data_IF_436487378184
#
_entry.id   IF_436487378184
#
_cell.length_a   1.000
_cell.length_b   1.000
_cell.length_c   1.000
_cell.angle_alpha   90.00
_cell.angle_beta   90.00
_cell.angle_gamma   90.00
#
_symmetry.space_group_name_H-M   'P 1'
#
loop_
_entity.id
_entity.type
_entity.pdbx_description
1 polymer ?
#
# COMPACT_ATOMS: atom_id res chain seq x y z
N UNK A 1 -27.28 25.32 -16.91
CA UNK A 1 -26.65 24.44 -17.74
C UNK A 1 -24.92 23.43 -17.41
N UNK A 2 -24.80 24.63 -15.93
CA UNK A 2 -23.38 23.89 -15.26
C UNK A 2 -23.40 22.94 -14.18
N UNK A 3 -24.09 22.35 -13.64
CA UNK A 3 -24.22 21.52 -12.34
C UNK A 3 -24.41 20.30 -12.71
N UNK A 4 -24.48 20.02 -13.82
CA UNK A 4 -24.46 18.37 -14.03
C UNK A 4 -23.39 17.74 -14.50
N UNK A 5 -22.35 18.18 -14.86
CA UNK A 5 -21.31 17.62 -15.21
C UNK A 5 -20.18 17.63 -13.96
N UNK A 6 -19.99 18.42 -13.23
CA UNK A 6 -19.11 18.32 -11.77
C UNK A 6 -19.95 17.58 -10.91
N UNK A 7 -21.08 17.29 -10.76
CA UNK A 7 -21.91 16.10 -9.61
C UNK A 7 -21.23 14.81 -9.69
N UNK A 8 -20.36 14.43 -10.62
CA UNK A 8 -19.97 12.98 -10.61
C UNK A 8 -19.39 13.41 -10.26
N UNK A 9 -17.74 14.21 -10.43
CA UNK A 9 -16.63 14.47 -9.82
C UNK A 9 -16.61 14.91 -8.06
N UNK A 10 -17.65 15.53 -8.00
CA UNK A 10 -17.59 15.67 -6.50
C UNK A 10 -18.10 14.53 -5.58
N UNK A 11 -18.70 13.74 -5.93
CA UNK A 11 -19.12 11.90 -5.55
C UNK A 11 -18.38 11.53 -5.36
N UNK A 12 -16.95 11.24 -6.12
CA UNK A 12 -16.10 10.66 -5.21
C UNK A 12 -15.08 11.27 -4.63
N UNK A 13 -14.75 12.26 -4.55
CA UNK A 13 -13.91 13.18 -3.48
C UNK A 13 -15.01 12.74 -1.91
N UNK A 14 -15.98 13.09 -2.51
CA UNK A 14 -17.21 12.96 -0.93
C UNK A 14 -17.03 11.71 -0.45
N UNK A 15 -17.26 10.47 -1.08
CA UNK A 15 -17.01 9.06 -0.56
C UNK A 15 -15.68 8.86 -0.07
N UNK A 16 -14.46 9.63 -0.51
CA UNK A 16 -13.02 9.66 0.35
C UNK A 16 -13.41 9.93 1.68
N UNK A 17 -14.47 11.02 2.22
CA UNK A 17 -14.44 11.47 3.78
C UNK A 17 -15.73 11.61 4.15
N UNK A 18 -16.15 9.43 4.13
CA UNK A 18 -17.96 9.51 3.78
C UNK A 18 -18.85 10.31 4.14
N UNK A 19 -18.66 11.88 3.25
CA UNK A 19 -19.63 12.71 3.59
C UNK A 19 -20.75 12.20 2.05
N UNK A 20 -21.11 11.03 2.16
CA UNK A 20 -22.31 10.79 1.30
C UNK A 20 -23.38 10.08 2.30
N UNK A 21 -24.75 10.08 1.51
CA UNK A 21 -26.13 9.46 2.24
C UNK A 21 -25.93 7.99 1.66
N UNK A 22 -26.89 7.42 2.78
CA UNK A 22 -27.38 5.66 2.15
C UNK A 22 -28.28 5.90 0.81
N UNK A 23 -28.96 6.84 0.70
CA UNK A 23 -29.56 6.72 -0.63
C UNK A 23 -28.40 7.01 -1.82
N UNK A 24 -27.53 7.46 -1.74
CA UNK A 24 -26.64 7.85 -3.12
C UNK A 24 -25.99 6.78 -3.50
N UNK A 25 -25.51 5.95 -2.44
CA UNK A 25 -24.97 4.73 -2.11
C UNK A 25 -25.20 3.09 -1.84
N UNK A 26 -26.01 3.25 -1.38
CA UNK A 26 -26.85 1.77 -1.17
C UNK A 26 -27.48 1.24 -2.47
N UNK A 27 -26.77 -0.34 -2.72
CA UNK A 27 -26.89 -0.90 -3.78
C UNK A 27 -27.70 -2.56 -3.21
N UNK A 28 -28.80 -2.94 -4.19
CA UNK A 28 -28.70 -4.25 -4.13
C UNK A 28 -27.71 -5.10 -4.49
N UNK A 29 -26.77 -5.32 -5.43
CA UNK A 29 -26.53 -6.63 -6.06
C UNK A 29 -24.92 -5.55 -5.56
N UNK A 30 -23.67 -6.67 -5.61
CA UNK A 30 -22.36 -6.74 -5.31
C UNK A 30 -21.86 -6.24 -6.93
N UNK A 31 -22.68 -6.81 -7.97
CA UNK A 31 -22.38 -5.94 -9.00
C UNK A 31 -22.50 -4.69 -9.53
N UNK A 32 -23.69 -4.02 -8.91
CA UNK A 32 -24.06 -2.97 -9.18
C UNK A 32 -23.11 -1.16 -8.33
N UNK A 33 -22.02 -2.15 -7.23
CA UNK A 33 -21.41 -1.57 -6.48
C UNK A 33 -20.39 -0.73 -7.63
N UNK A 34 -20.32 0.47 -7.50
CA UNK A 34 -18.94 1.43 -8.57
C UNK A 34 -17.68 0.44 -7.34
N UNK A 35 -16.21 0.46 -8.04
CA UNK A 35 -15.54 0.53 -7.68
C UNK A 35 -14.93 2.27 -7.56
N UNK A 36 -15.39 2.44 -6.14
CA UNK A 36 -14.77 3.96 -5.81
C UNK A 36 -13.18 3.93 -5.42
N UNK A 37 -12.63 3.21 -5.01
CA UNK A 37 -10.93 3.21 -5.55
C UNK A 37 -10.30 3.44 -6.34
N UNK A 38 -10.80 3.10 -7.28
CA UNK A 38 -10.60 2.64 -9.41
C UNK A 38 -10.91 4.78 -9.37
N UNK A 39 -12.14 4.55 -8.97
CA UNK A 39 -12.70 6.34 -9.52
C UNK A 39 -11.71 6.91 -8.66
N UNK A 40 -11.03 7.13 -7.28
CA UNK A 40 -10.18 8.00 -6.46
C UNK A 40 -8.98 8.28 -7.05
N UNK A 41 -8.68 7.00 -7.90
CA UNK A 41 -7.21 7.37 -8.82
C UNK A 41 -6.84 8.71 -8.79
N UNK A 42 -7.23 9.55 -9.69
CA UNK A 42 -7.10 10.95 -10.24
C UNK A 42 -6.82 12.14 -9.55
N UNK A 43 -7.72 11.95 -7.65
CA UNK A 43 -7.79 12.50 -6.66
C UNK A 43 -6.58 12.19 -5.63
N UNK A 44 -6.13 11.00 -5.75
CA UNK A 44 -4.71 10.79 -5.32
C UNK A 44 -3.59 11.33 -5.72
N UNK A 45 -3.48 11.11 -6.80
CA UNK A 45 -2.37 12.32 -7.91
C UNK A 45 -2.44 13.64 -7.54
N UNK A 46 -3.63 14.15 -7.74
CA UNK A 46 -3.99 15.52 -7.51
C UNK A 46 -3.49 15.97 -6.12
N UNK A 47 -3.51 14.85 -4.79
CA UNK A 47 -4.01 15.63 -3.59
C UNK A 47 -2.14 15.32 -3.21
N UNK A 48 -1.22 14.07 -4.06
CA UNK A 48 0.08 13.74 -3.85
C UNK A 48 0.79 15.55 -4.58
N UNK A 49 0.88 15.54 -5.86
CA UNK A 49 1.15 16.25 -6.01
C UNK A 49 0.82 18.23 -5.67
N UNK A 50 0.05 18.49 -4.89
CA UNK A 50 -0.78 19.31 -4.02
C UNK A 50 0.06 19.26 -2.66
N UNK A 51 0.18 18.33 -2.24
CA UNK A 51 1.22 18.01 -0.43
C UNK A 51 2.51 18.38 -1.25
N UNK A 52 3.65 18.54 -2.18
CA UNK A 52 4.33 18.23 -2.83
C UNK A 52 4.62 20.05 -2.92
N UNK A 53 3.62 20.19 -3.43
CA UNK A 53 3.33 22.23 -3.54
C UNK A 53 3.30 22.84 -2.16
N UNK A 54 2.75 22.22 -0.82
CA UNK A 54 2.56 22.72 -0.05
C UNK A 54 3.48 22.63 0.65
N UNK A 55 4.07 21.46 1.01
CA UNK A 55 5.71 21.25 1.93
C UNK A 55 6.67 22.15 1.33
N UNK A 56 6.72 22.33 -0.46
CA UNK A 56 7.75 23.45 -0.75
C UNK A 56 7.08 24.64 0.03
N UNK A 57 5.91 25.19 -0.19
CA UNK A 57 6.15 26.43 -0.04
C UNK A 57 6.24 26.57 1.40
N UNK A 58 5.35 25.27 2.53
CA UNK A 58 5.88 25.75 4.04
C UNK A 58 7.66 25.36 4.53
N UNK A 59 8.35 25.49 3.01
CA UNK A 59 9.93 25.66 3.14
C UNK A 59 10.38 24.14 3.99
N UNK A 60 9.46 23.04 3.98
CA UNK A 60 10.11 21.64 4.26
C UNK A 60 10.74 21.12 3.07
N UNK A 61 11.27 19.83 3.49
CA UNK A 61 11.90 19.07 2.30
C UNK A 61 10.81 18.49 1.87
N UNK A 62 10.70 18.25 0.67
CA UNK A 62 10.31 17.14 -0.34
C UNK A 62 10.67 15.81 0.05
N UNK A 63 9.63 14.72 -0.21
CA UNK A 63 9.76 13.15 0.13
C UNK A 63 10.72 12.71 -0.72
N UNK A 64 11.59 11.96 -0.57
CA UNK A 64 12.57 10.88 -1.46
C UNK A 64 12.00 10.06 -3.01
N UNK A 65 12.28 10.44 -3.83
CA UNK A 65 11.70 9.81 -4.89
C UNK A 65 11.56 8.93 -4.63
N UNK A 66 12.96 7.90 -5.09
CA UNK A 66 12.87 6.44 -4.80
C UNK A 66 12.21 5.88 -3.48
N UNK A 67 11.64 6.73 -1.96
CA UNK A 67 10.64 6.20 -1.43
C UNK A 67 9.52 6.24 -1.83
N UNK A 68 8.93 7.20 -2.32
CA UNK A 68 7.62 7.59 -2.92
C UNK A 68 7.16 6.52 -4.13
N UNK A 69 8.42 6.43 -5.43
CA UNK A 69 8.75 4.87 -6.47
C UNK A 69 8.53 3.66 -5.45
N UNK A 70 8.84 3.06 -4.08
CA UNK A 70 8.81 2.03 -3.65
C UNK A 70 7.39 2.20 -2.89
N UNK A 71 7.06 2.68 -2.29
CA UNK A 71 5.41 3.37 -1.37
C UNK A 71 4.28 2.84 -2.79
N UNK A 72 4.72 3.54 -4.19
CA UNK A 72 3.76 2.97 -5.36
C UNK A 72 3.90 1.56 -5.80
N UNK A 73 4.73 1.13 -5.59
CA UNK A 73 5.25 0.01 -6.15
C UNK A 73 4.23 -1.09 -5.19
N UNK A 74 4.80 -0.98 -3.89
CA UNK A 74 3.75 -1.84 -2.87
C UNK A 74 2.89 -1.79 -3.33
N UNK A 75 2.41 -0.58 -3.16
CA UNK A 75 0.73 -0.68 -3.91
C UNK A 75 -0.10 -1.42 -4.97
N UNK A 76 0.82 -1.20 -5.95
CA UNK A 76 0.60 -2.36 -7.19
C UNK A 76 0.87 -3.23 -6.96
N UNK A 77 1.78 -4.01 -5.90
CA UNK A 77 1.91 -4.93 -6.12
C UNK A 77 0.76 -6.08 -5.05
N UNK A 78 0.10 -5.05 -4.59
CA UNK A 78 -0.70 -5.18 -3.37
C UNK A 78 -2.00 -5.91 -4.57
N UNK A 79 -2.57 -5.23 -5.43
CA UNK A 79 -3.40 -5.15 -6.48
C UNK A 79 -3.21 -5.96 -7.72
N UNK A 80 -1.94 -6.50 -8.47
CA UNK A 80 -1.65 -7.50 -9.35
C UNK A 80 -2.27 -8.32 -9.50
N UNK A 81 -2.63 -9.04 -8.52
CA UNK A 81 -3.70 -10.36 -8.29
C UNK A 81 -4.59 -10.19 -8.43
N UNK A 82 -5.75 -9.07 -8.81
CA UNK A 82 -6.86 -8.77 -8.98
C UNK A 82 -7.27 -9.01 -10.58
N UNK A 83 -5.94 -9.06 -11.39
CA UNK A 83 -5.30 -9.43 -12.79
C UNK A 83 -5.61 -11.23 -13.09
N UNK A 84 -5.33 -11.64 -12.30
CA UNK A 84 -5.15 -13.43 -12.05
C UNK A 84 -7.12 -13.57 -11.71
N UNK A 85 -7.27 -13.25 -10.86
CA UNK A 85 -8.56 -13.76 -10.31
C UNK A 85 -9.69 -12.73 -9.51
N UNK A 86 -10.47 -13.19 -9.45
CA UNK A 86 -11.85 -12.37 -8.66
C UNK A 86 -11.55 -12.54 -7.30
N UNK A 87 -11.83 -11.27 -6.79
CA UNK A 87 -12.06 -10.84 -4.84
C UNK A 87 -12.31 -12.44 -4.16
N UNK A 88 -11.37 -13.38 -4.11
CA UNK A 88 -11.25 -14.45 -3.14
C UNK A 88 -12.32 -14.09 -1.88
N UNK A 89 -12.10 -12.52 -1.24
CA UNK A 89 -12.98 -12.43 -0.33
C UNK A 89 -14.37 -12.35 -0.75
N UNK A 90 -14.68 -11.47 -1.85
CA UNK A 90 -15.84 -11.14 -1.92
C UNK A 90 -16.59 -12.11 -2.60
N UNK A 91 -16.13 -12.82 -3.12
CA UNK A 91 -16.47 -14.96 -3.21
C UNK A 91 -17.04 -15.59 -1.92
N UNK A 92 -16.18 -15.55 -1.15
CA UNK A 92 -16.19 -16.48 0.01
C UNK A 92 -17.43 -15.62 0.68
N UNK A 93 -17.59 -14.96 1.35
CA UNK A 93 -17.95 -13.40 1.98
C UNK A 93 -19.80 -13.73 1.36
N UNK A 94 -19.69 -13.68 0.02
CA UNK A 94 -21.30 -13.30 -0.66
C UNK A 94 -21.52 -15.59 -0.37
N UNK A 95 -20.68 -16.05 -0.56
CA UNK A 95 -21.27 -17.67 -0.23
C UNK A 95 -21.42 -17.69 1.36
N UNK A 96 -20.75 -17.62 2.00
CA UNK A 96 -21.17 -17.63 3.73
C UNK A 96 -23.24 -16.49 3.50
N UNK A 97 -22.58 -15.63 2.74
CA UNK A 97 -23.85 -14.80 3.39
C UNK A 97 -25.32 -15.82 2.43
N UNK A 98 -25.24 -16.05 1.92
CA UNK A 98 -26.15 -16.84 0.70
C UNK A 98 -26.32 -17.94 1.55
N UNK A 99 -25.49 -18.82 2.12
CA UNK A 99 -25.37 -20.26 2.73
C UNK A 99 -26.08 -20.03 4.36
N UNK A 100 -25.68 -19.00 4.88
CA UNK A 100 -25.37 -18.80 6.01
C UNK A 100 -26.04 -18.17 7.21
N UNK A 101 -26.19 -17.05 6.37
CA UNK A 101 -27.21 -15.44 6.95
C UNK A 101 -28.54 -16.23 7.67
N UNK A 102 -28.36 -15.54 9.42
CA UNK A 102 -29.25 -15.60 9.91
C UNK A 102 -30.22 -14.48 10.73
N UNK A 103 -29.95 -13.16 9.73
CA UNK A 103 -30.70 -12.14 9.71
C UNK A 103 -30.61 -11.82 8.47
N UNK A 104 -31.79 -11.14 7.95
CA UNK A 104 -31.76 -10.26 6.82
C UNK A 104 -31.83 -9.02 7.00
N UNK A 105 -30.76 -8.59 6.55
CA UNK A 105 -30.78 -6.73 6.51
C UNK A 105 -31.37 -6.31 5.56
N UNK A 106 -32.27 -5.53 5.75
CA UNK A 106 -32.33 -4.65 4.38
C UNK A 106 -31.41 -3.86 3.55
N UNK A 107 -31.01 -4.22 2.34
CA UNK A 107 -29.70 -3.11 1.65
C UNK A 107 -29.84 -2.08 1.47
N UNK A 108 -30.90 -1.52 1.36
CA UNK A 108 -31.86 -0.17 1.24
C UNK A 108 -31.85 1.00 2.33
N UNK A 109 -31.64 0.25 3.57
CA UNK A 109 -31.79 0.53 4.97
C UNK A 109 -30.53 1.46 5.78
N UNK A 110 -30.84 2.69 5.69
CA UNK A 110 -30.11 3.50 6.27
C UNK A 110 -29.52 2.76 7.91
N UNK A 111 -29.70 2.17 8.26
CA UNK A 111 -29.80 1.31 9.51
C UNK A 111 -28.51 0.47 9.08
N UNK A 112 -29.00 -0.44 8.10
CA UNK A 112 -27.95 -1.23 7.61
C UNK A 112 -26.96 -1.08 7.01
N UNK A 113 -27.06 0.55 6.52
CA UNK A 113 -25.57 1.33 5.85
C UNK A 113 -24.89 1.72 7.29
N UNK A 114 -25.34 2.26 8.24
CA UNK A 114 -24.86 2.78 9.48
C UNK A 114 -23.90 1.61 9.94
N UNK A 115 -24.85 0.62 10.47
CA UNK A 115 -24.37 -0.55 10.98
C UNK A 115 -23.12 -1.07 9.77
N UNK A 116 -22.97 -1.06 8.88
CA UNK A 116 -22.30 -1.51 8.20
C UNK A 116 -20.92 -0.82 8.28
N UNK A 117 -21.37 0.12 8.18
CA UNK A 117 -20.10 1.38 8.43
C UNK A 117 -19.52 1.22 9.58
N UNK A 118 -20.13 1.44 10.86
CA UNK A 118 -19.48 0.68 12.05
C UNK A 118 -18.62 -1.09 12.55
N UNK A 119 -19.57 -1.84 11.47
CA UNK A 119 -18.99 -2.55 11.54
C UNK A 119 -17.41 -3.18 11.27
N UNK A 120 -17.50 -2.44 9.63
CA UNK A 120 -15.96 -2.32 8.86
C UNK A 120 -15.31 -1.80 9.82
N UNK A 121 -15.58 -0.57 10.58
CA UNK A 121 -14.59 0.07 11.16
C UNK A 121 -14.18 -0.52 12.19
N UNK A 122 -15.04 -0.87 13.15
CA UNK A 122 -15.03 -1.65 14.49
C UNK A 122 -14.08 -2.66 13.95
N UNK A 123 -13.84 -3.99 12.67
CA UNK A 123 -13.60 -4.89 12.24
C UNK A 123 -12.28 -5.13 11.38
N UNK A 124 -11.82 -3.22 11.36
CA UNK A 124 -10.75 -3.12 10.79
C UNK A 124 -9.78 -2.61 11.95
N UNK A 125 -10.26 -1.81 12.90
CA UNK A 125 -9.50 -1.85 14.33
C UNK A 125 -8.97 -3.05 14.94
N UNK A 126 -9.71 -4.12 14.89
CA UNK A 126 -8.98 -5.53 15.48
C UNK A 126 -8.27 -5.94 14.47
N UNK A 127 -8.38 -5.90 13.42
CA UNK A 127 -7.35 -6.67 12.19
C UNK A 127 -6.15 -5.89 12.36
N UNK A 128 -5.61 -4.59 13.00
CA UNK A 128 -4.96 -3.45 12.71
C UNK A 128 -4.11 -3.93 13.90
N UNK A 129 -4.66 -3.55 15.13
CA UNK A 129 -4.34 -4.33 16.36
C UNK A 129 -3.63 -5.57 16.56
N UNK A 130 -3.98 -6.35 16.04
CA UNK A 130 -3.72 -8.05 15.78
C UNK A 130 -2.73 -8.08 14.50
N UNK A 131 -2.61 -6.81 13.68
CA UNK A 131 -1.37 -6.64 13.01
C UNK A 131 -0.05 -6.47 13.34
N UNK A 132 -0.21 -5.33 14.49
CA UNK A 132 1.05 -5.04 15.13
C UNK A 132 1.22 -5.69 16.36
N UNK A 133 0.26 -6.77 17.14
CA UNK A 133 0.56 -7.30 18.16
C UNK A 133 0.54 -8.68 17.79
N UNK A 134 0.96 -9.23 16.42
CA UNK A 134 1.33 -10.78 16.23
C UNK A 134 1.97 -11.01 15.35
N UNK A 135 3.08 -11.66 15.27
CA UNK A 135 4.41 -11.82 14.21
C UNK A 135 4.10 -11.68 13.13
N UNK A 136 2.86 -12.84 13.03
CA UNK A 136 3.11 -13.39 11.43
C UNK A 136 1.86 -12.60 11.28
N UNK A 137 1.09 -11.73 11.45
CA UNK A 137 0.20 -10.45 10.91
C UNK A 137 0.68 -9.33 10.48
N UNK A 138 1.50 -9.45 11.53
CA UNK A 138 2.81 -8.01 11.39
C UNK A 138 3.58 -8.05 10.02
N UNK A 139 3.84 -9.43 9.59
CA UNK A 139 4.79 -9.63 8.54
C UNK A 139 3.92 -9.51 7.29
N UNK A 140 2.84 -9.04 6.99
CA UNK A 140 1.26 -8.90 6.20
C UNK A 140 1.13 -7.13 5.87
N UNK A 141 1.99 -7.17 7.49
CA UNK A 141 1.57 -4.93 7.29
C UNK A 141 3.09 -4.34 7.76
N UNK A 142 4.47 -4.59 7.93
CA UNK A 142 4.97 -3.54 8.33
C UNK A 142 5.74 -3.31 6.68
N UNK A 143 5.02 -3.29 5.63
CA UNK A 143 5.69 -2.95 4.32
C UNK A 143 4.80 -1.86 4.59
N UNK A 144 3.17 -1.28 4.58
CA UNK A 144 3.33 -0.22 5.06
C UNK A 144 4.01 0.72 6.07
N UNK A 145 4.28 0.35 7.28
CA UNK A 145 5.47 1.49 8.10
C UNK A 145 6.57 1.19 7.84
N UNK A 146 7.20 0.36 6.68
CA UNK A 146 8.46 0.50 6.61
C UNK A 146 9.19 1.86 5.67
N UNK A 147 8.02 2.80 4.96
CA UNK A 147 8.73 3.94 4.56
C UNK A 147 9.20 5.14 6.16
N UNK A 148 10.26 5.51 5.74
CA UNK A 148 11.32 6.68 6.59
C UNK A 148 10.44 7.92 6.14
N UNK A 149 9.64 8.10 5.00
CA UNK A 149 8.53 9.22 4.58
C UNK A 149 7.29 9.13 5.37
N UNK A 150 7.01 10.50 5.55
CA UNK A 150 5.54 10.37 5.80
C UNK A 150 4.78 11.39 5.34
N UNK A 151 4.21 10.85 4.06
CA UNK A 151 3.03 11.04 2.92
C UNK A 151 2.03 10.58 2.84
N UNK A 152 1.71 11.26 1.92
CA UNK A 152 0.30 10.75 1.09
C UNK A 152 0.64 9.54 -0.20
N UNK A 153 1.63 9.61 -0.44
CA UNK A 153 2.26 8.17 -1.08
C UNK A 153 2.60 6.73 0.49
N UNK A 154 2.87 7.18 1.54
CA UNK A 154 2.98 6.20 2.36
C UNK A 154 1.58 5.20 2.51
N UNK A 155 0.58 6.31 2.48
CA UNK A 155 -0.98 5.01 2.39
C UNK A 155 -0.65 4.23 0.83
N UNK A 156 -0.64 4.44 -0.29
CA UNK A 156 -0.33 3.56 -1.06
C UNK A 156 0.43 2.10 -0.90
N UNK A 157 1.50 2.34 0.51
CA UNK A 157 2.54 1.56 0.40
C UNK A 157 1.83 0.45 1.32
N UNK A 158 1.21 -0.77 0.48
CA UNK A 158 0.53 -1.68 0.75
C UNK A 158 1.32 -3.06 0.32
N UNK A 159 0.93 -4.08 1.72
CA UNK A 159 1.23 -5.48 1.75
C UNK A 159 0.72 -6.41 0.52
N UNK A 160 1.11 -7.37 -0.53
CA UNK A 160 0.35 -8.01 -0.97
C UNK A 160 0.00 -9.13 -0.34
N UNK A 161 -0.18 -9.45 1.01
CA UNK A 161 -0.53 -10.60 2.41
C UNK A 161 -1.66 -9.59 2.64
N UNK A 162 -2.03 -8.25 3.05
CA UNK A 162 -2.56 -7.58 4.08
C UNK A 162 -4.23 -8.01 3.61
N UNK A 163 -4.35 -8.33 2.90
CA UNK A 163 -5.96 -8.53 2.42
C UNK A 163 -6.35 -10.09 2.96
N UNK A 164 -5.46 -10.57 2.51
CA UNK A 164 -5.61 -12.44 2.79
C UNK A 164 -5.28 -12.59 4.58
N UNK A 165 -5.43 -11.77 5.30
CA UNK A 165 -5.39 -11.89 6.92
C UNK A 165 -6.57 -11.13 6.72
N UNK A 166 -6.81 -10.20 6.59
CA UNK A 166 -7.84 -9.29 6.87
C UNK A 166 -9.35 -9.59 6.75
N UNK A 167 -9.08 -10.09 5.58
CA UNK A 167 -10.66 -10.89 5.19
C UNK A 167 -11.54 -11.86 6.47
N UNK A 168 -10.36 -12.60 6.87
CA UNK A 168 -11.06 -13.81 8.03
C UNK A 168 -11.78 -12.81 9.02
N UNK A 169 -11.71 -11.60 9.81
CA UNK A 169 -11.52 -10.55 10.33
C UNK A 169 -13.22 -10.38 9.67
N UNK A 170 -13.17 -9.99 9.01
CA UNK A 170 -15.00 -9.35 7.99
C UNK A 170 -15.91 -11.21 7.84
N UNK A 171 -15.57 -12.20 7.59
CA UNK A 171 -16.25 -13.25 6.96
C UNK A 171 -17.71 -13.09 8.23
N UNK A 172 -17.19 -13.01 9.46
CA UNK A 172 -18.34 -13.04 10.59
C UNK A 172 -19.43 -12.09 10.30
N UNK A 173 -19.20 -10.61 9.82
CA UNK A 173 -20.73 -9.80 9.12
C UNK A 173 -21.04 -10.46 8.49
N UNK A 174 -20.91 -11.45 7.29
CA UNK A 174 -21.64 -12.18 6.54
C UNK A 174 -22.88 -13.21 7.10
N UNK A 175 -22.74 -12.77 8.30
CA UNK A 175 -23.91 -13.70 8.94
C UNK A 175 -25.40 -12.77 9.09
N UNK A 176 -25.02 -11.56 8.79
CA UNK A 176 -26.15 -10.70 9.20
C UNK A 176 -25.66 -9.54 7.36
N UNK A 177 -24.90 -9.23 7.65
CA UNK A 177 -24.88 -7.85 6.68
C UNK A 177 -24.58 -8.32 5.22
N UNK A 178 -25.21 -7.34 4.39
CA UNK A 178 -25.50 -7.71 2.98
C UNK A 178 -24.16 -7.99 2.76
N UNK A 179 -23.46 -8.14 1.58
CA UNK A 179 -22.47 -8.37 0.59
C UNK A 179 -22.57 -7.17 -0.41
N UNK A 180 -22.96 -6.48 -0.81
CA UNK A 180 -23.13 -4.95 -1.21
C UNK A 180 -22.68 -4.06 -0.43
N UNK A 181 -23.31 -3.72 1.07
CA UNK A 181 -22.75 -3.18 2.11
C UNK A 181 -21.88 -3.31 2.73
N UNK A 182 -21.25 -4.19 2.55
CA UNK A 182 -19.73 -4.71 3.34
C UNK A 182 -18.88 -4.12 1.89
N UNK A 183 -18.76 -4.35 1.06
CA UNK A 183 -18.27 -3.99 -0.22
C UNK A 183 -17.99 -2.57 -0.14
N UNK A 184 -18.96 -1.96 -0.23
CA UNK A 184 -19.28 -0.04 -0.35
C UNK A 184 -18.51 0.40 1.16
N UNK A 185 -18.38 -0.09 2.24
CA UNK A 185 -18.09 0.24 3.36
C UNK A 185 -16.20 -0.47 3.25
N UNK A 186 -16.10 -1.19 3.19
CA UNK A 186 -14.73 -1.72 3.10
C UNK A 186 -14.00 -0.43 2.43
N UNK A 187 -14.19 -0.49 0.80
CA UNK A 187 -14.18 1.04 0.05
C UNK A 187 -14.04 2.48 0.75
N UNK A 188 -15.13 2.62 1.40
CA UNK A 188 -14.94 3.68 2.19
C UNK A 188 -13.92 3.83 3.32
N UNK A 189 -13.61 2.76 3.96
CA UNK A 189 -12.87 2.74 5.12
C UNK A 189 -11.66 2.90 4.31
N UNK A 190 -11.02 2.08 3.32
CA UNK A 190 -10.04 2.28 2.53
C UNK A 190 -9.55 3.96 2.22
N UNK A 191 -10.89 4.32 1.73
CA UNK A 191 -10.59 5.77 0.59
C UNK A 191 -10.19 6.30 1.91
N UNK A 192 -10.89 6.81 3.29
CA UNK A 192 -10.67 7.55 4.31
C UNK A 192 -9.11 7.53 4.49
N UNK A 193 -8.71 6.10 4.98
CA UNK A 193 -7.46 6.26 5.47
C UNK A 193 -6.14 6.76 4.17
N UNK A 194 -6.98 6.83 3.77
CA UNK A 194 -5.75 8.15 2.77
C UNK A 194 -5.02 9.07 2.89
N UNK A 195 -6.28 9.97 3.31
CA UNK A 195 -5.90 11.25 3.67
C UNK A 195 -5.01 11.62 4.91
N UNK A 196 -4.96 10.53 5.45
CA UNK A 196 -4.74 10.60 6.68
C UNK A 196 -3.05 10.79 7.04
N UNK A 197 -2.41 10.16 6.33
CA UNK A 197 -1.17 10.01 5.73
C UNK A 197 -0.88 11.51 5.21
N UNK A 198 0.08 12.29 6.24
CA UNK A 198 0.48 13.80 5.24
C UNK A 198 0.78 14.31 6.87
N UNK A 199 1.73 15.18 6.99
CA UNK A 199 2.69 16.05 7.45
C UNK A 199 2.19 17.57 7.72
N UNK A 200 1.19 17.98 6.53
CA UNK A 200 0.92 19.06 6.19
C UNK A 200 -0.07 19.79 7.01
N UNK A 201 -1.35 18.19 7.90
CA UNK A 201 -2.68 19.23 8.55
C UNK A 201 -1.91 18.50 9.81
N UNK A 202 -1.61 19.39 10.64
CA UNK A 202 -0.89 19.24 12.24
C UNK A 202 -2.44 18.99 13.23
N UNK A 203 -3.23 19.73 13.43
CA UNK A 203 -4.40 19.04 14.41
C UNK A 203 -6.07 19.58 13.47
N UNK A 204 -6.80 18.92 13.93
CA UNK A 204 -8.38 18.96 13.04
C UNK A 204 -9.00 19.85 14.91
N UNK A 205 -8.07 19.98 16.23
CA UNK A 205 -8.96 20.37 17.00
C UNK A 205 -10.26 19.23 17.56
N UNK A 206 -11.13 19.74 17.79
CA UNK A 206 -12.58 19.06 18.18
C UNK A 206 -12.71 17.50 17.89
N UNK A 207 -12.13 17.48 16.43
CA UNK A 207 -12.83 16.19 15.51
C UNK A 207 -11.79 15.63 15.81
N UNK A 208 -10.77 15.52 16.86
CA UNK A 208 -9.95 14.30 17.44
C UNK A 208 -10.51 14.00 18.37
N UNK A 209 -11.19 13.99 18.87
CA UNK A 209 -11.99 13.16 19.96
C UNK A 209 -12.76 12.02 18.75
N UNK A 210 -13.39 12.07 17.73
CA UNK A 210 -13.64 10.96 17.20
C UNK A 210 -13.35 10.04 15.96
N UNK A 211 -12.91 11.23 15.19
CA UNK A 211 -12.13 10.87 14.12
C UNK A 211 -10.82 10.39 14.05
N UNK A 212 -10.30 9.43 13.42
CA UNK A 212 -9.14 9.17 13.31
C UNK A 212 -8.38 10.41 12.02
N UNK A 213 -7.05 11.13 12.46
CA UNK A 213 -6.87 12.16 12.48
C UNK A 213 -5.26 12.08 11.60
N UNK A 214 -4.58 13.01 10.93
CA UNK A 214 -3.31 12.92 10.33
C UNK A 214 -2.48 12.71 11.48
N UNK A 215 -2.44 13.64 12.75
CA UNK A 215 -1.86 13.72 14.18
C UNK A 215 -1.92 11.88 14.76
N UNK A 216 -3.18 11.25 14.80
CA UNK A 216 -3.10 10.26 15.30
C UNK A 216 -2.29 9.14 14.64
N UNK A 217 -2.74 9.65 13.41
CA UNK A 217 -1.60 8.27 12.32
C UNK A 217 -0.68 8.64 12.01
N UNK A 218 -0.21 9.78 12.42
CA UNK A 218 1.55 9.81 12.66
C UNK A 218 1.88 8.75 13.88
N UNK A 219 1.47 9.59 14.86
CA UNK A 219 2.15 8.54 15.97
C UNK A 219 2.03 6.97 15.55
N UNK A 220 1.11 6.46 14.89
CA UNK A 220 0.54 5.08 14.65
C UNK A 220 1.92 4.75 13.78
N UNK A 221 2.35 5.71 12.86
CA UNK A 221 3.55 5.30 11.89
C UNK A 221 4.50 5.37 12.91
N UNK A 222 5.00 6.21 13.73
CA UNK A 222 6.16 6.03 14.66
C UNK A 222 6.65 5.14 15.32
N UNK A 223 8.17 5.13 15.07
CA UNK A 223 9.01 4.20 15.95
C UNK A 223 9.83 4.76 17.19
N UNK A 224 9.05 5.85 17.32
CA UNK A 224 9.42 6.47 18.86
C UNK A 224 9.31 5.55 19.70
N UNK A 225 9.42 5.13 21.06
CA UNK A 225 9.25 4.49 22.05
C UNK A 225 7.69 4.32 22.49
N UNK A 226 7.14 5.88 22.50
CA UNK A 226 5.77 6.61 22.89
C UNK A 226 4.58 6.04 21.94
N UNK A 227 5.43 5.86 20.44
CA UNK A 227 4.12 5.55 19.56
C UNK A 227 4.12 4.15 19.01
N UNK A 228 5.15 2.87 19.83
CA UNK A 228 4.73 1.49 19.59
C UNK A 228 3.16 0.90 20.37
N UNK A 229 2.81 0.39 19.29
CA UNK A 229 1.32 -0.14 19.27
C UNK A 229 0.01 0.86 19.86
N UNK A 230 -0.13 1.71 18.94
CA UNK A 230 -0.83 2.56 20.11
C UNK A 230 -1.85 3.32 17.92
N UNK A 231 -2.92 3.88 18.04
CA UNK A 231 -3.50 4.25 17.99
C UNK A 231 -3.95 3.16 16.54
N UNK A 232 -4.54 2.24 16.51
CA UNK A 232 -5.08 1.34 15.38
C UNK A 232 -6.24 1.59 14.42
N UNK A 233 -7.18 2.57 14.89
CA UNK A 233 -8.59 3.09 14.37
C UNK A 233 -8.57 3.22 12.78
N UNK A 234 -9.22 2.79 12.06
CA UNK A 234 -9.10 3.23 10.82
C UNK A 234 -9.84 4.60 10.36
N UNK A 235 -11.37 4.98 10.54
CA UNK A 235 -11.80 6.03 10.49
C UNK A 235 -12.13 6.78 11.87
N UNK A 236 -12.59 5.54 12.73
CA UNK A 236 -13.14 6.18 14.29
C UNK A 236 -12.18 6.17 15.10
N UNK A 237 -11.49 7.42 15.73
CA UNK A 237 -10.92 7.20 17.09
C UNK A 237 -11.24 6.65 18.17
N UNK A 238 -12.21 6.32 18.15
CA UNK A 238 -13.31 6.00 19.39
C UNK A 238 -13.09 4.59 19.60
N UNK A 239 -12.48 3.58 19.14
CA UNK A 239 -12.22 2.65 19.04
C UNK A 239 -10.97 2.07 20.17
N UNK A 240 -9.77 3.21 19.61
CA UNK A 240 -8.57 3.48 20.23
C UNK A 240 -8.77 4.18 21.91
N UNK A 241 -9.71 4.44 21.99
CA UNK A 241 -10.07 5.07 23.39
C UNK A 241 -10.98 4.32 24.12
N UNK A 242 -11.64 3.84 23.70
CA UNK A 242 -12.48 2.26 24.11
C UNK A 242 -11.70 1.37 24.94
N UNK A 243 -10.67 0.68 24.34
CA UNK A 243 -10.10 0.07 24.46
C UNK A 243 -8.26 -0.21 24.88
N UNK A 244 -8.03 1.24 25.50
CA UNK A 244 -7.00 2.21 25.91
C UNK A 244 -5.88 1.51 25.02
N UNK A 245 -5.53 2.07 23.65
CA UNK A 245 -4.55 2.53 22.63
C UNK A 245 -4.35 3.48 21.97
N UNK A 246 -5.20 4.23 22.47
CA UNK A 246 -4.78 5.82 22.60
C UNK A 246 -3.80 6.69 22.84
N UNK A 247 -2.90 7.14 22.20
CA UNK A 247 -1.96 7.91 22.61
C UNK A 247 -1.87 9.52 21.30
N UNK A 248 -1.68 10.69 21.77
CA UNK A 248 -1.85 11.95 21.58
C UNK A 248 -0.27 12.29 20.50
N UNK A 249 -0.10 12.86 19.64
CA UNK A 249 1.00 13.57 19.29
C UNK A 249 1.79 13.85 20.62
N UNK A 250 3.18 13.90 20.58
CA UNK A 250 3.98 14.29 21.52
C UNK A 250 5.37 14.71 20.86
N UNK A 251 6.39 14.55 21.20
CA UNK A 251 7.79 14.76 20.50
C UNK A 251 7.04 14.66 19.07
N UNK A 252 8.50 15.02 18.20
CA UNK A 252 8.56 15.01 16.53
C UNK A 252 8.62 13.77 16.14
N UNK A 253 7.60 13.21 15.36
CA UNK A 253 7.85 11.77 15.01
C UNK A 253 8.42 11.17 14.55
N UNK A 254 9.32 10.12 14.52
CA UNK A 254 10.61 9.67 13.28
C UNK A 254 9.78 7.91 13.25
N UNK A 255 9.80 8.07 11.72
CA UNK A 255 9.51 6.65 10.79
C UNK A 255 9.90 6.07 10.58
N UNK A 256 9.30 5.03 10.01
CA UNK A 256 9.93 3.50 9.77
C UNK A 256 9.96 2.65 10.33
N UNK A 257 10.14 1.44 9.98
CA UNK A 257 10.60 0.43 11.22
C UNK A 257 11.34 0.48 11.96
N UNK A 258 11.02 -0.09 13.36
CA UNK A 258 12.17 -0.22 14.59
C UNK A 258 13.55 -0.45 13.95
N UNK A 259 13.41 -1.59 13.48
CA UNK A 259 15.15 -2.09 12.48
C UNK A 259 14.77 -1.78 11.31
N UNK A 260 15.35 -0.37 10.47
CA UNK A 260 14.73 0.28 9.42
C UNK A 260 15.47 -0.83 8.45
N UNK A 261 14.86 -0.28 7.14
CA UNK A 261 15.32 -1.55 5.78
C UNK A 261 16.65 -1.14 5.54
N UNK A 262 17.80 -1.57 5.06
CA UNK A 262 18.41 -1.73 4.01
C UNK A 262 18.57 -2.09 2.72
N UNK A 263 17.35 -2.02 2.11
CA UNK A 263 17.10 -2.13 0.81
C UNK A 263 15.67 -1.50 0.03
N UNK A 264 16.31 -1.77 -1.11
CA UNK A 264 14.99 -1.27 -2.31
C UNK A 264 14.38 -2.44 -3.07
N UNK A 265 14.86 -3.58 -3.12
CA UNK A 265 13.82 -4.41 -3.73
C UNK A 265 12.52 -4.57 -2.98
N UNK A 266 11.24 -4.79 -3.66
CA UNK A 266 9.81 -4.81 -3.10
C UNK A 266 9.85 -5.88 -2.70
N UNK A 267 9.93 -7.16 -4.10
CA UNK A 267 9.82 -8.53 -3.76
C UNK A 267 10.90 -8.84 -2.26
N UNK A 268 11.74 -9.12 -1.91
CA UNK A 268 12.36 -8.91 -0.73
C UNK A 268 11.40 -8.13 0.70
N UNK A 269 10.99 -6.82 0.39
CA UNK A 269 10.28 -6.01 1.04
C UNK A 269 9.24 -6.39 1.27
N UNK A 270 7.99 -7.35 0.41
CA UNK A 270 7.10 -8.46 0.86
C UNK A 270 7.23 -9.35 1.84
N UNK A 271 8.47 -10.00 1.54
CA UNK A 271 8.60 -11.66 2.73
C UNK A 271 9.68 -11.71 3.33
N UNK A 272 11.05 -10.52 3.92
CA UNK A 272 11.80 -10.57 4.60
C UNK A 272 11.51 -10.77 5.84
N UNK A 273 10.29 -10.25 6.34
CA UNK A 273 10.08 -10.33 8.08
C UNK A 273 9.34 -11.89 8.04
N UNK A 274 8.40 -12.88 6.96
CA UNK A 274 7.95 -14.01 7.12
C UNK A 274 9.69 -14.90 7.10
N UNK A 275 10.79 -14.63 6.47
CA UNK A 275 12.50 -14.87 6.13
C UNK A 275 12.57 -15.07 7.79
N UNK A 276 12.44 -13.79 8.64
CA UNK A 276 12.66 -13.41 9.95
C UNK A 276 12.17 -14.72 10.55
N UNK A 277 10.92 -14.90 10.31
CA UNK A 277 10.00 -15.75 11.55
C UNK A 277 10.91 -17.08 11.16
N UNK A 278 10.55 -17.18 9.69
CA UNK A 278 11.17 -18.35 10.18
C UNK A 278 12.46 -19.08 10.06
N UNK A 279 13.15 -18.14 10.49
CA UNK A 279 14.81 -17.99 11.63
C UNK A 279 14.43 -18.51 12.48
N UNK A 280 13.32 -17.45 13.27
CA UNK A 280 13.75 -17.74 14.78
C UNK A 280 12.57 -19.11 14.78
N UNK A 281 11.98 -19.76 14.66
CA UNK A 281 11.51 -21.02 14.65
C UNK A 281 12.60 -21.72 14.27
N UNK A 282 13.48 -22.04 13.98
CA UNK A 282 14.90 -22.84 13.71
C UNK A 282 15.82 -22.91 14.52
N UNK A 283 15.44 -21.38 15.49
CA UNK A 283 16.78 -21.16 16.52
C UNK A 283 15.67 -21.48 17.66
N UNK A 284 14.34 -21.63 17.68
CA UNK A 284 14.04 -21.73 19.44
C UNK A 284 13.69 -23.29 19.48
N UNK A 285 14.28 -23.71 20.55
CA UNK A 285 13.64 -25.63 21.27
C UNK A 285 12.38 -24.88 21.65
N UNK A 286 11.98 -26.05 21.30
CA UNK A 286 10.35 -26.89 21.63
C UNK A 286 9.68 -26.21 21.02
N UNK A 287 8.38 -27.12 21.16
CA UNK A 287 7.24 -26.35 20.20
C UNK A 287 6.51 -25.48 20.26
N UNK A 288 6.36 -25.26 21.70
CA UNK A 288 5.36 -23.81 22.39
C UNK A 288 6.29 -22.63 22.18
N UNK A 289 8.31 -22.53 22.00
CA UNK A 289 8.56 -21.22 21.93
C UNK A 289 8.22 -20.86 19.92
N UNK A 290 8.73 -22.42 19.55
CA UNK A 290 8.61 -22.18 17.88
C UNK A 290 7.09 -21.68 17.82
N UNK A 291 6.14 -22.34 18.30
CA UNK A 291 4.72 -21.84 17.80
C UNK A 291 4.32 -19.69 18.81
N UNK A 292 4.96 -20.32 19.76
CA UNK A 292 5.23 -17.79 20.24
C UNK A 292 5.69 -17.62 19.31
N UNK A 293 6.98 -17.97 18.88
CA UNK A 293 7.74 -17.18 17.49
C UNK A 293 6.69 -16.21 16.50
N UNK A 294 5.89 -17.53 15.91
CA UNK A 294 5.19 -17.03 15.11
C UNK A 294 3.71 -16.85 15.34
N UNK A 295 3.42 -16.70 16.35
CA UNK A 295 2.00 -15.66 16.87
C UNK A 295 2.16 -14.58 17.90
N UNK A 296 3.11 -14.81 18.50
CA UNK A 296 3.05 -13.55 19.52
C UNK A 296 3.90 -12.58 18.70
N UNK A 297 3.64 -11.03 19.51
CA UNK A 297 4.22 -9.97 19.00
C UNK A 297 5.65 -9.99 18.51
N UNK A 298 6.21 -8.96 17.73
CA UNK A 298 7.32 -9.08 16.92
C UNK A 298 9.08 -8.60 17.96
N UNK A 299 8.14 -7.87 19.12
CA UNK A 299 9.39 -7.95 20.22
C UNK A 299 9.25 -9.19 20.95
N UNK A 300 8.63 -10.61 20.77
CA UNK A 300 8.76 -11.54 21.78
C UNK A 300 9.86 -12.35 21.55
N UNK A 301 10.30 -12.95 22.79
CA UNK A 301 11.41 -13.98 23.25
C UNK A 301 11.03 -14.73 24.28
N UNK A 302 11.46 -15.85 24.48
CA UNK A 302 11.18 -16.73 25.79
C UNK A 302 11.63 -16.44 26.69
N UNK A 303 10.15 -16.29 27.92
CA UNK A 303 9.94 -15.68 29.23
C UNK A 303 9.32 -14.28 28.67
N UNK A 304 9.48 -13.57 28.07
CA UNK A 304 9.11 -12.22 27.73
C UNK A 304 7.46 -12.00 27.52
N UNK A 305 6.38 -11.47 28.03
CA UNK A 305 5.20 -11.07 27.56
C UNK A 305 4.74 -10.84 26.06
N UNK A 306 3.32 -11.32 26.22
CA UNK A 306 3.33 -11.28 24.57
C UNK A 306 3.94 -10.39 23.10
N UNK A 307 4.28 -9.32 23.99
CA UNK A 307 4.38 -8.15 22.84
C UNK A 307 6.23 -7.47 23.18
N UNK A 308 6.66 -8.41 24.29
CA UNK A 308 7.91 -7.87 24.41
C UNK A 308 7.59 -7.26 25.63
N UNK A 309 9.25 -6.73 25.69
CA UNK A 309 9.37 -5.36 27.01
C UNK A 309 9.37 -4.26 26.12
N UNK A 310 9.13 -2.95 26.23
CA UNK A 310 9.28 -1.44 25.88
C UNK A 310 10.83 -0.90 26.25
N UNK A 311 11.65 -1.62 26.94
CA UNK A 311 12.70 -1.21 27.96
C UNK A 311 13.77 -1.76 26.39
N UNK A 312 13.51 -3.25 25.38
CA UNK A 312 13.97 -3.90 24.99
C UNK A 312 13.97 -2.71 23.63
N UNK A 313 13.43 -2.03 23.21
CA UNK A 313 13.29 -0.92 22.10
C UNK A 313 14.56 -0.13 22.12
N UNK A 314 15.51 0.00 21.14
CA UNK A 314 16.45 0.56 20.83
C UNK A 314 15.90 2.19 20.58
N UNK A 315 17.32 3.35 21.26
CA UNK A 315 17.15 4.27 21.22
C UNK A 315 16.99 4.74 19.89
N UNK A 316 16.36 5.98 19.41
CA UNK A 316 16.23 6.41 17.85
C UNK A 316 17.38 7.16 18.03
N UNK A 317 18.85 6.83 17.09
CA UNK A 317 19.99 7.30 17.22
C UNK A 317 19.41 8.86 16.35
N UNK A 318 20.23 9.99 17.15
CA UNK A 318 20.14 11.25 16.24
C UNK A 318 21.83 11.39 16.04
N UNK A 319 21.29 12.23 14.87
CA UNK A 319 20.84 12.55 13.52
C UNK A 319 19.70 11.81 13.20
N UNK A 320 18.51 11.50 12.96
CA UNK A 320 17.96 10.45 12.63
C UNK A 320 18.44 10.18 10.75
N UNK A 321 19.01 8.79 10.22
CA UNK A 321 19.96 9.08 9.22
C UNK A 321 18.87 8.27 8.37
N UNK A 322 18.42 8.86 7.38
CA UNK A 322 17.10 7.90 6.32
C UNK A 322 18.01 7.02 5.03
N UNK A 323 17.81 5.76 5.27
CA UNK A 323 18.33 5.23 4.23
C UNK A 323 18.30 5.64 3.01
N UNK A 324 18.87 6.19 2.35
CA UNK A 324 18.47 6.85 1.20
C UNK A 324 19.47 5.89 -0.59
N UNK A 325 19.11 6.06 -1.56
CA UNK A 325 19.37 5.17 -2.69
C UNK A 325 21.20 6.45 -2.52
N UNK A 326 21.42 6.59 -3.43
CA UNK A 326 23.07 6.94 -4.05
C UNK A 326 23.10 7.25 -5.38
N UNK A 327 21.82 6.69 -6.24
CA UNK A 327 21.70 6.91 -7.45
C UNK A 327 21.93 8.26 -7.83
N UNK A 328 22.59 8.65 -8.97
CA UNK A 328 23.10 9.91 -9.79
C UNK A 328 21.37 10.58 -10.48
N UNK A 329 21.40 11.49 -10.49
CA UNK A 329 20.03 12.30 -10.99
C UNK A 329 19.61 12.18 -11.97
N UNK A 330 20.14 11.93 -13.13
CA UNK A 330 19.89 10.92 -14.62
C UNK A 330 19.47 9.83 -14.39
N UNK A 331 20.48 9.32 -13.45
CA UNK A 331 19.85 7.61 -13.33
C UNK A 331 18.10 7.75 -12.34
N UNK A 332 17.94 8.74 -11.61
CA UNK A 332 17.10 8.74 -10.72
C UNK A 332 15.93 9.30 -11.51
N UNK A 333 16.59 10.32 -12.41
CA UNK A 333 15.09 10.55 -13.78
C UNK A 333 14.78 9.27 -14.60
N UNK A 334 15.82 8.83 -14.70
CA UNK A 334 15.28 7.17 -15.34
C UNK A 334 14.85 6.62 -15.10
N UNK A 335 14.78 6.02 -14.07
CA UNK A 335 13.58 4.82 -12.83
C UNK A 335 12.41 5.66 -13.08
N UNK A 336 12.02 6.98 -12.88
CA UNK A 336 11.14 7.61 -12.53
C UNK A 336 10.39 7.44 -13.78
N UNK A 337 10.84 7.99 -15.03
CA UNK A 337 10.02 8.00 -16.61
C UNK A 337 9.68 6.70 -16.83
N UNK A 338 10.57 5.37 -16.15
CA UNK A 338 10.40 4.17 -16.82
C UNK A 338 9.46 3.54 -15.78
N UNK A 339 9.25 3.87 -14.61
CA UNK A 339 8.29 3.75 -13.40
C UNK A 339 6.93 4.19 -13.88
N UNK A 340 6.56 5.32 -13.79
CA UNK A 340 5.56 6.01 -14.90
C UNK A 340 4.85 4.94 -16.03
N UNK A 341 5.75 4.99 -17.03
CA UNK A 341 5.17 4.21 -18.39
C UNK A 341 5.10 2.63 -17.57
N UNK A 342 5.41 1.80 -16.31
CA UNK A 342 5.35 0.86 -16.16
C UNK A 342 3.40 0.78 -15.78
N UNK A 343 3.72 2.06 -14.63
CA UNK A 343 2.43 2.28 -14.16
C UNK A 343 0.96 2.53 -15.43
N UNK A 344 1.54 3.64 -16.48
CA UNK A 344 0.63 4.04 -17.25
C UNK A 344 0.73 2.64 -18.18
N UNK A 345 1.16 2.05 -18.52
CA UNK A 345 0.71 0.36 -18.99
C UNK A 345 -0.34 -0.55 -18.27
N UNK A 346 -0.07 -0.40 -16.52
CA UNK A 346 -0.58 -1.26 -16.00
C UNK A 346 -2.14 -0.71 -15.71
N UNK A 347 -2.32 0.95 -16.03
CA UNK A 347 -3.71 1.31 -15.76
C UNK A 347 -4.60 1.33 -17.11
N UNK A 348 -3.84 1.54 -18.44
CA UNK A 348 -4.20 1.04 -19.63
C UNK A 348 -5.05 -0.58 -19.61
N UNK A 349 -4.02 -1.34 -18.90
CA UNK A 349 -4.53 -2.90 -19.09
C UNK A 349 -5.73 -3.29 -18.17
N UNK A 350 -5.65 -2.88 -16.80
CA UNK A 350 -6.45 -3.49 -16.13
C UNK A 350 -8.01 -3.57 -16.51
N UNK A 351 -8.36 -2.23 -16.78
CA UNK A 351 -9.76 -2.34 -17.17
C UNK A 351 -10.26 -3.61 -17.96
N UNK A 352 -9.49 -4.07 -18.64
CA UNK A 352 -9.43 -5.10 -19.61
C UNK A 352 -9.47 -6.38 -19.56
N UNK A 353 -9.16 -6.62 -18.01
CA UNK A 353 -9.03 -7.78 -17.55
C UNK A 353 -10.11 -9.13 -17.74
N UNK A 354 -10.77 -9.29 -17.87
CA UNK A 354 -11.97 -9.74 -18.30
C UNK A 354 -11.69 -10.31 -19.88
N UNK A 355 -11.07 -9.07 -20.47
CA UNK A 355 -10.92 -9.47 -21.71
C UNK A 355 -10.19 -10.57 -22.55
N UNK A 356 -8.61 -10.46 -21.75
CA UNK A 356 -7.38 -11.16 -21.86
C UNK A 356 -7.81 -12.51 -21.62
N UNK A 357 -6.83 -13.01 -22.10
CA UNK A 357 -6.84 -14.63 -20.92
C UNK A 357 -5.92 -14.86 -19.89
N UNK A 358 -6.02 -15.72 -19.40
CA UNK A 358 -5.10 -15.99 -18.28
C UNK A 358 -3.66 -15.97 -18.38
N UNK A 359 -3.36 -16.96 -19.33
CA UNK A 359 -1.84 -16.54 -19.86
C UNK A 359 -0.90 -15.41 -20.15
N UNK A 360 -2.16 -14.14 -20.65
CA UNK A 360 -2.03 -12.96 -21.16
C UNK A 360 -1.65 -11.93 -19.85
N UNK A 361 -2.72 -12.30 -19.00
CA UNK A 361 -2.59 -11.87 -17.55
C UNK A 361 -1.56 -12.23 -16.27
N UNK A 362 -1.04 -13.34 -16.99
CA UNK A 362 0.08 -14.08 -16.05
C UNK A 362 1.27 -13.44 -16.33
N UNK A 363 1.82 -12.82 -18.09
CA UNK A 363 2.18 -12.41 -17.94
C UNK A 363 3.05 -11.06 -17.92
N UNK A 364 1.70 -10.12 -17.86
CA UNK A 364 1.43 -8.73 -17.68
C UNK A 364 2.06 -8.56 -15.74
N UNK A 365 1.68 -9.63 -14.92
CA UNK A 365 2.02 -10.13 -13.55
C UNK A 365 3.32 -9.69 -13.53
N UNK A 366 3.89 -10.94 -14.44
CA UNK A 366 5.69 -11.77 -14.76
C UNK A 366 5.80 -10.10 -14.74
N UNK A 367 5.89 -9.70 -15.51
CA UNK A 367 6.37 -8.28 -16.66
C UNK A 367 6.43 -7.25 -15.28
N UNK A 368 5.86 -6.99 -14.48
CA UNK A 368 5.36 -5.78 -13.51
C UNK A 368 6.53 -6.39 -12.47
N UNK A 369 6.58 -7.54 -12.05
CA UNK A 369 7.16 -7.80 -11.14
C UNK A 369 8.91 -7.75 -11.11
N UNK A 370 9.36 -8.52 -12.67
CA UNK A 370 10.33 -8.42 -13.10
C UNK A 370 10.62 -6.77 -13.05
N UNK A 371 9.94 -5.77 -13.45
CA UNK A 371 10.01 -4.06 -14.40
C UNK A 371 10.63 -3.49 -12.65
N UNK A 372 9.87 -4.15 -11.55
CA UNK A 372 9.80 -3.12 -10.58
C UNK A 372 11.20 -4.01 -9.17
N UNK A 373 11.43 -5.00 -10.14
CA UNK A 373 12.53 -5.69 -9.06
C UNK A 373 13.68 -5.16 -10.10
N UNK A 374 13.74 -4.58 -11.20
CA UNK A 374 15.14 -3.94 -11.52
C UNK A 374 15.31 -2.86 -11.44
N UNK A 375 13.79 -1.75 -11.02
CA UNK A 375 14.00 -0.85 -10.39
C UNK A 375 15.00 -0.98 -8.45
N UNK A 376 14.28 -1.79 -8.23
CA UNK A 376 14.74 -1.98 -6.92
C UNK A 376 16.60 -2.58 -6.77
N UNK A 377 16.44 -3.30 -7.97
CA UNK A 377 18.09 -3.50 -8.31
C UNK A 377 18.79 -2.38 -8.54
N UNK A 378 18.22 -1.28 -9.19
CA UNK A 378 19.41 -0.23 -9.76
C UNK A 378 19.09 0.48 -8.46
N UNK A 379 18.42 0.84 -7.50
CA UNK A 379 18.53 1.51 -5.67
C UNK A 379 19.43 0.84 -5.28
N UNK A 380 19.54 -0.31 -5.54
CA UNK A 380 20.49 -1.24 -4.51
C UNK A 380 22.09 -1.42 -4.87
N UNK A 381 22.15 -0.55 -6.21
CA UNK A 381 23.70 -0.83 -7.02
C UNK A 381 23.94 -2.06 -6.74
N UNK A 382 23.27 -2.98 -7.72
CA UNK A 382 23.64 -4.76 -7.32
C UNK A 382 24.02 -4.57 -9.00
N UNK A 383 25.23 -5.22 -8.97
CA UNK A 383 26.25 -5.81 -9.68
C UNK A 383 25.61 -6.02 -11.28
N UNK A 384 24.80 -6.69 -10.98
CA UNK A 384 24.02 -7.31 -12.14
C UNK A 384 22.57 -6.46 -12.68
N UNK A 385 22.35 -5.02 -12.46
CA UNK A 385 21.39 -4.61 -12.32
C UNK A 385 21.19 -4.02 -14.02
N UNK A 386 22.09 -3.86 -14.24
CA UNK A 386 22.15 -3.35 -15.83
C UNK A 386 22.19 -4.42 -16.85
N UNK A 387 22.10 -5.71 -16.39
CA UNK A 387 21.75 -6.30 -17.31
C UNK A 387 20.56 -7.24 -17.14
N UNK A 388 20.09 -7.18 -16.12
CA UNK A 388 18.43 -6.86 -15.80
C UNK A 388 17.76 -6.02 -16.73
N UNK A 389 18.42 -4.68 -16.39
CA UNK A 389 17.89 -3.60 -17.17
C UNK A 389 17.86 -3.16 -19.02
N UNK A 390 18.89 -4.44 -19.59
CA UNK A 390 18.77 -4.38 -20.64
C UNK A 390 18.33 -5.47 -21.03
N UNK A 391 17.88 -6.89 -20.79
CA UNK A 391 16.36 -7.81 -20.82
C UNK A 391 15.32 -7.19 -20.70
N UNK A 392 15.21 -6.10 -19.43
CA UNK A 392 13.97 -5.69 -19.11
C UNK A 392 13.37 -4.27 -20.45
N UNK A 393 14.14 -3.98 -20.89
CA UNK A 393 14.45 -3.07 -21.96
C UNK A 393 13.73 -3.67 -23.31
N UNK A 394 14.64 -5.05 -23.85
CA UNK A 394 14.06 -5.98 -25.24
C UNK A 394 13.26 -6.90 -24.90
N UNK A 395 12.67 -7.08 -23.46
CA UNK A 395 11.02 -7.64 -23.32
C UNK A 395 9.99 -6.53 -23.39
N UNK A 396 10.66 -5.29 -22.86
CA UNK A 396 9.21 -4.34 -23.61
C UNK A 396 8.92 -4.30 -24.64
N UNK A 397 10.27 -4.16 -25.62
CA UNK A 397 10.18 -4.17 -27.07
C UNK A 397 9.45 -5.25 -28.13
N UNK A 398 9.51 -6.58 -27.33
CA UNK A 398 9.08 -7.82 -27.78
C UNK A 398 7.60 -7.41 -27.74
N UNK A 399 7.22 -7.47 -26.27
CA UNK A 399 5.76 -7.49 -25.72
C UNK A 399 5.09 -6.17 -26.59
N UNK A 400 5.36 -5.10 -26.40
CA UNK A 400 4.99 -3.92 -27.51
C UNK A 400 4.94 -4.54 -28.69
N UNK A 401 5.79 -5.38 -29.58
CA UNK A 401 5.28 -5.50 -31.14
C UNK A 401 4.53 -7.13 -30.98
N UNK A 402 4.28 -7.78 -29.87
CA UNK A 402 3.38 -8.89 -29.89
C UNK A 402 2.05 -8.40 -29.21
N UNK A 403 1.47 -6.81 -29.06
CA UNK A 403 0.52 -6.42 -28.69
C UNK A 403 -0.80 -6.53 -29.84
N UNK A 404 -1.11 -7.43 -29.96
CA UNK A 404 -2.66 -7.42 -30.88
C UNK A 404 -3.91 -8.18 -30.12
N UNK A 405 -4.53 -7.58 -30.24
CA UNK A 405 -5.57 -7.59 -29.32
C UNK A 405 -7.11 -6.65 -29.44
N UNK A 406 -8.05 -6.83 -28.23
CA UNK A 406 -8.98 -5.54 -27.83
C UNK A 406 -8.38 -4.33 -27.55
N UNK A 407 -7.13 -4.02 -27.15
CA UNK A 407 -6.98 -2.60 -26.95
C UNK A 407 -6.05 -2.07 -27.56
N UNK A 408 -6.76 -0.84 -28.27
CA UNK A 408 -6.11 0.02 -29.23
C UNK A 408 -5.58 0.89 -28.46
N UNK A 409 -4.13 1.02 -28.62
CA UNK A 409 -3.52 2.31 -28.32
C UNK A 409 -3.32 3.27 -29.39
N UNK A 410 -3.11 4.90 -28.91
CA UNK A 410 -2.69 5.89 -30.07
C UNK A 410 -1.58 5.34 -30.68
N UNK A 411 -1.20 5.33 -32.10
CA UNK A 411 0.09 5.28 -33.00
C UNK A 411 1.62 6.24 -31.87
N UNK A 412 0.98 7.67 -31.62
CA UNK A 412 2.08 8.16 -31.40
C UNK A 412 2.54 7.65 -30.20
N UNK A 413 1.82 7.23 -29.43
CA UNK A 413 1.86 7.25 -28.27
C UNK A 413 2.80 5.68 -27.72
N UNK A 414 2.11 4.70 -28.96
CA UNK A 414 3.10 3.13 -28.99
C UNK A 414 4.53 3.43 -29.83
N UNK A 415 4.70 4.17 -30.27
CA UNK A 415 5.78 4.57 -31.32
C UNK A 415 6.74 5.37 -30.32
N UNK A 416 6.23 6.74 -29.25
CA UNK A 416 7.09 7.41 -28.79
C UNK A 416 7.64 6.35 -27.37
N UNK A 417 6.91 5.17 -26.76
CA UNK A 417 7.02 4.18 -25.51
C UNK A 417 8.17 2.98 -26.71
N UNK A 418 8.07 2.87 -27.58
CA UNK A 418 9.27 2.03 -28.40
C UNK A 418 10.46 2.74 -28.66
N UNK A 419 10.54 3.63 -29.33
CA UNK A 419 12.01 4.74 -29.36
C UNK A 419 12.28 4.61 -28.08
N UNK A 420 11.76 5.01 -26.97
CA UNK A 420 12.21 5.02 -25.63
C UNK A 420 13.06 3.76 -25.02
N UNK A 421 12.57 2.96 -25.16
CA UNK A 421 12.90 1.55 -25.15
C UNK A 421 14.35 0.94 -26.05
N UNK A 422 14.33 1.47 -27.27
CA UNK A 422 15.61 1.18 -28.30
C UNK A 422 16.45 2.20 -27.41
N UNK A 423 16.16 3.41 -27.41
CA UNK A 423 17.13 4.44 -26.68
C UNK A 423 17.61 4.37 -25.03
N UNK A 424 16.63 3.09 -24.69
CA UNK A 424 17.17 3.04 -23.50
C UNK A 424 17.98 1.52 -23.55
N UNK A 425 17.73 0.74 -24.05
CA UNK A 425 18.40 -0.64 -24.36
C UNK A 425 19.58 -0.24 -24.85
N UNK A 426 19.87 0.70 -25.81
CA UNK A 426 21.47 0.76 -26.35
C UNK A 426 21.87 1.72 -24.79
N UNK A 427 21.60 2.99 -24.69
CA UNK A 427 22.25 3.23 -23.37
C UNK A 427 23.10 2.38 -22.28
N UNK A 428 21.95 1.57 -21.95
CA UNK A 428 22.66 0.68 -20.86
C UNK A 428 23.60 -0.70 -21.45
N UNK A 429 23.47 -1.22 -22.76
CA UNK A 429 24.69 -1.65 -23.54
C UNK A 429 25.67 -0.99 -23.49
N UNK A 430 25.77 0.19 -23.80
CA UNK A 430 26.73 1.27 -23.84
C UNK A 430 27.44 1.36 -22.69
N UNK A 431 26.98 1.48 -21.44
CA UNK A 431 26.93 1.21 -19.85
C UNK A 431 27.79 0.59 -19.76
N UNK A 432 27.33 -0.76 -19.48
CA UNK A 432 27.51 -2.18 -19.81
C UNK A 432 28.82 -2.17 -20.52
N UNK A 433 29.37 -1.95 -21.56
CA UNK A 433 30.52 -1.76 -21.82
C UNK A 433 31.98 -0.90 -21.31
N UNK A 434 30.99 0.23 -21.22
CA UNK A 434 32.30 1.09 -20.71
C UNK A 434 32.99 1.42 -19.14
N UNK A 435 31.86 0.32 -18.68
CA UNK A 435 31.96 -0.29 -17.14
C UNK A 435 30.97 0.79 -15.84
N UNK A 436 29.87 0.46 -15.89
CA UNK A 436 28.70 0.38 -15.51
C UNK A 436 28.93 1.62 -13.95
N UNK A 437 29.49 0.92 -13.02
CA UNK A 437 30.42 1.66 -11.98
C UNK A 437 31.06 3.00 -12.10
N UNK A 438 31.27 3.13 -13.37
CA UNK A 438 31.99 4.37 -13.76
C UNK A 438 31.05 5.92 -13.93
N UNK A 439 29.80 5.32 -14.29
CA UNK A 439 28.38 6.10 -14.89
C UNK A 439 27.63 6.30 -13.69
N UNK A 440 27.57 4.82 -13.30
CA UNK A 440 26.58 4.81 -11.34
C UNK A 440 27.58 4.63 -10.41
N UNK A 441 28.40 5.59 -9.93
CA UNK A 441 29.29 5.45 -8.50
C UNK A 441 29.01 5.18 -7.41
N UNK A 442 29.26 4.46 -6.83
CA UNK A 442 28.54 4.44 -5.30
C UNK A 442 29.36 5.60 -4.94
N UNK A 443 28.37 6.34 -4.10
CA UNK A 443 28.77 7.16 -2.99
C UNK A 443 29.31 6.52 -1.71
N UNK A 444 30.44 6.57 -1.62
CA UNK A 444 30.88 6.13 -0.43
C UNK A 444 30.44 6.92 0.81
N UNK A 445 29.79 6.12 1.43
CA UNK A 445 29.05 6.74 3.07
C UNK A 445 30.04 6.55 4.08
N UNK A 446 30.41 7.60 4.73
CA UNK A 446 31.29 7.46 6.14
C UNK A 446 30.72 6.84 7.23
#
# INVERSE_FOLDING_TARGET
MGTRFLRPYLQNLRCMFYLVTPNETSYERVEDVPNFVDEAVPYFTLLILLECILLKWQGKDLPRINDGINSMTHGLLSTMHMLLFRSVELVVYTWIYKNWHFIELPWNSPWTWILGMLSVDFLYYWFHRISHESNIVWASHQVHHSSEEYNLTTALRQSLMQKYYSMFLYFPMALCVPPSVFYIHEQFNLLYQFWIHTEVVTNLGPLEYILNTPSHHRVHHGRNPYCIDKNYAGTLIIWDRMFNTFQAEGEKVIYGLVHPNTFWNPIYGQFFHYLYIFGLVKEHKGLSNKLSAVVKGPGWEPGKPWRGLYEDLPEVEQPVKKYNSDLIGWANVYVLVHFVLVITFYSMVAPYKQKIDFATSFGFVAFFIYSVSVFGALYDHRNYSYLLEILRCLLSLFVIYLIKGPISFELSFVTTVYVLFIMSSALWVFLSIFNYNVFIPRIKRD
#
